data_IF_315520130060
#
_entry.id   IF_315520130060
#
_cell.length_a   1.000
_cell.length_b   1.000
_cell.length_c   1.000
_cell.angle_alpha   90.00
_cell.angle_beta   90.00
_cell.angle_gamma   90.00
#
_symmetry.space_group_name_H-M   'P 1'
#
loop_
_entity.id
_entity.type
_entity.pdbx_description
1 polymer ?
#
# COMPACT_ATOMS: atom_id res chain seq x y z
N UNK A 1 -14.89 -5.16 -9.77
CA UNK A 1 -13.56 -4.87 -9.96
C UNK A 1 -13.73 -3.66 -8.36
N UNK A 2 -13.87 -4.11 -7.29
CA UNK A 2 -14.36 -3.64 -6.16
C UNK A 2 -13.62 -2.25 -5.69
N UNK A 3 -14.02 -1.01 -5.83
CA UNK A 3 -13.07 0.30 -5.45
C UNK A 3 -12.84 0.53 -4.29
N UNK A 4 -11.51 -0.11 -3.83
CA UNK A 4 -10.74 -0.32 -2.73
C UNK A 4 -10.53 1.14 -2.44
N UNK A 5 -10.88 1.01 -0.82
CA UNK A 5 -10.69 2.70 -0.59
C UNK A 5 -9.48 2.94 0.25
N UNK A 6 -8.83 3.23 0.54
CA UNK A 6 -7.44 3.53 1.10
C UNK A 6 -7.74 2.90 3.00
N UNK A 7 -9.17 3.72 3.47
CA UNK A 7 -9.38 3.19 4.77
C UNK A 7 -9.61 1.78 5.04
N UNK A 8 -10.11 0.54 4.39
CA UNK A 8 -10.59 -0.32 4.36
C UNK A 8 -8.99 -0.95 4.98
N UNK A 9 -7.53 -0.05 3.68
CA UNK A 9 -6.28 -1.37 4.11
C UNK A 9 -5.72 -0.98 5.23
N UNK A 10 -6.13 -0.04 6.00
CA UNK A 10 -5.33 0.49 7.06
C UNK A 10 -5.09 -0.28 8.51
N UNK A 11 -4.87 -0.45 9.20
CA UNK A 11 -4.35 -1.27 10.63
C UNK A 11 -5.75 -0.81 11.28
N UNK A 12 -6.72 -1.46 11.58
CA UNK A 12 -8.06 -1.67 12.22
C UNK A 12 -7.62 -1.19 13.90
N UNK A 13 -6.57 -1.90 14.45
CA UNK A 13 -6.54 -1.35 15.68
C UNK A 13 -5.40 -0.30 16.43
N UNK A 14 -5.43 0.73 15.29
CA UNK A 14 -4.27 1.58 15.31
C UNK A 14 -4.65 3.18 15.32
N UNK A 15 -6.25 3.28 15.70
CA UNK A 15 -6.87 4.32 14.85
C UNK A 15 -6.59 5.30 13.87
N UNK A 16 -6.23 4.38 13.40
CA UNK A 16 -5.55 5.03 12.02
C UNK A 16 -6.75 5.72 10.67
N UNK A 17 -6.66 7.02 10.25
CA UNK A 17 -7.89 7.34 9.71
C UNK A 17 -7.18 7.70 8.23
N UNK A 18 -7.90 7.48 7.03
CA UNK A 18 -7.31 7.58 5.59
C UNK A 18 -7.90 9.15 5.43
N UNK A 19 -6.59 10.44 4.97
CA UNK A 19 -6.80 11.48 4.60
C UNK A 19 -7.18 11.70 2.74
N UNK A 20 -7.26 10.57 2.65
CA UNK A 20 -7.25 10.24 0.93
C UNK A 20 -8.16 9.24 0.53
N UNK A 21 -8.77 9.31 -0.40
CA UNK A 21 -9.59 7.58 -1.13
C UNK A 21 -8.17 6.95 -1.84
N UNK A 22 -7.81 7.43 -2.60
CA UNK A 22 -6.79 6.78 -3.01
C UNK A 22 -5.51 7.25 -3.38
N UNK A 23 -4.36 6.44 -2.69
CA UNK A 23 -2.69 7.31 -3.17
C UNK A 23 -2.30 6.96 -4.59
N UNK A 24 -1.34 8.34 -4.47
CA UNK A 24 -0.30 8.25 -5.48
C UNK A 24 0.37 7.07 -5.80
N UNK A 25 1.34 7.03 -6.98
CA UNK A 25 2.05 5.68 -7.23
C UNK A 25 3.29 5.48 -6.66
N UNK A 26 2.79 4.60 -6.01
CA UNK A 26 4.12 3.85 -5.30
C UNK A 26 5.52 3.54 -5.62
N UNK A 27 6.74 4.04 -5.99
CA UNK A 27 7.60 4.00 -6.38
C UNK A 27 8.94 3.41 -5.42
N UNK A 28 10.23 3.42 -5.38
CA UNK A 28 11.34 2.79 -4.58
C UNK A 28 12.10 4.08 -3.64
N UNK A 29 11.19 5.38 -3.31
CA UNK A 29 11.44 6.46 -3.12
C UNK A 29 10.43 6.60 -1.99
N UNK A 30 10.98 6.90 -0.46
CA UNK A 30 9.87 6.92 0.48
C UNK A 30 8.93 8.16 0.34
N UNK A 31 9.22 9.35 -0.46
CA UNK A 31 8.53 10.24 -0.61
C UNK A 31 7.04 10.23 -1.72
N UNK A 32 7.46 8.77 -2.00
CA UNK A 32 6.12 8.78 -3.57
C UNK A 32 5.01 8.46 -2.02
N UNK A 33 5.23 7.92 -0.95
CA UNK A 33 3.84 7.65 -0.29
C UNK A 33 3.60 9.02 0.50
N UNK A 34 4.09 9.96 0.30
CA UNK A 34 3.20 11.33 0.28
C UNK A 34 2.08 11.79 -0.67
N UNK A 35 1.68 12.54 -0.43
CA UNK A 35 0.31 12.87 -1.31
C UNK A 35 0.62 14.42 -1.54
N UNK A 36 -0.48 14.34 -2.84
CA UNK A 36 -0.15 15.88 -3.37
C UNK A 36 0.99 16.67 -3.65
N UNK A 37 1.06 17.98 -3.93
CA UNK A 37 2.71 18.79 -4.19
C UNK A 37 3.07 19.03 -2.46
N UNK A 38 2.32 19.03 -1.77
CA UNK A 38 2.90 19.71 -0.34
C UNK A 38 3.31 18.67 0.73
N UNK A 39 3.40 17.31 -0.06
CA UNK A 39 4.30 16.41 0.99
C UNK A 39 3.35 15.76 1.94
N UNK A 40 1.77 15.66 1.73
CA UNK A 40 0.88 15.56 2.68
C UNK A 40 1.01 13.82 3.13
N UNK A 41 1.49 13.48 4.69
CA UNK A 41 1.19 11.64 4.54
C UNK A 41 -0.51 11.78 4.91
N UNK A 42 -0.62 10.52 4.06
CA UNK A 42 -2.19 10.17 3.74
C UNK A 42 -2.43 9.34 4.87
N UNK A 43 -2.38 9.40 5.80
CA UNK A 43 -3.23 8.84 7.19
C UNK A 43 -2.58 9.78 8.22
N UNK A 44 -3.73 9.89 9.35
CA UNK A 44 -4.03 10.29 10.86
C UNK A 44 -3.94 9.20 11.53
N UNK A 45 -3.25 9.70 12.47
CA UNK A 45 -2.97 8.61 13.89
C UNK A 45 -2.98 9.44 14.77
N UNK A 46 -4.08 9.06 16.05
CA UNK A 46 -3.65 10.06 17.48
C UNK A 46 -3.98 11.10 16.98
N UNK A 47 -4.35 12.16 16.35
CA UNK A 47 -4.54 13.42 15.70
C UNK A 47 -2.90 13.86 15.10
N UNK A 48 -1.73 12.69 14.74
CA UNK A 48 -0.85 13.46 14.01
C UNK A 48 -0.39 12.66 12.37
N UNK A 49 -0.19 13.49 11.58
CA UNK A 49 -0.05 13.07 10.55
C UNK A 49 0.54 11.82 10.55
N UNK A 50 0.50 10.69 9.60
CA UNK A 50 1.57 9.53 9.62
C UNK A 50 1.66 9.11 8.37
N UNK A 51 2.48 8.17 7.96
CA UNK A 51 3.17 7.58 6.32
C UNK A 51 2.13 5.95 6.85
N UNK A 52 2.31 5.84 5.30
CA UNK A 52 1.70 4.29 5.07
C UNK A 52 2.58 3.04 5.94
N UNK A 53 1.78 2.05 6.56
CA UNK A 53 2.84 1.33 6.85
C UNK A 53 2.96 0.23 5.83
N UNK A 54 4.48 -0.93 5.87
CA UNK A 54 4.81 -1.83 5.13
C UNK A 54 3.25 -2.92 5.01
N UNK A 55 2.56 -3.24 6.09
CA UNK A 55 2.18 -4.34 6.24
C UNK A 55 0.85 -3.30 5.22
N UNK A 56 0.27 -2.04 5.51
CA UNK A 56 -1.09 -1.68 4.80
C UNK A 56 -0.82 -1.47 3.19
N UNK A 57 0.86 -1.32 3.04
CA UNK A 57 1.24 -1.24 1.49
C UNK A 57 0.98 -2.82 0.22
N UNK A 58 1.63 -3.93 1.57
CA UNK A 58 1.22 -4.96 1.22
C UNK A 58 -0.16 -5.38 1.12
N UNK A 59 -0.76 -4.45 1.58
CA UNK A 59 -2.23 -4.87 1.27
C UNK A 59 -3.09 -4.37 0.25
N UNK A 60 -2.85 -3.10 -0.21
CA UNK A 60 -3.03 -2.08 -1.59
C UNK A 60 -2.44 -2.79 -2.84
N UNK A 61 -1.53 -3.55 -2.49
CA UNK A 61 -0.73 -4.35 -3.89
C UNK A 61 -1.49 -5.29 -4.22
N UNK A 62 -2.15 -5.92 -2.69
CA UNK A 62 -2.99 -7.13 -2.49
C UNK A 62 -2.25 -8.57 -2.28
N UNK A 63 -0.99 -8.08 -1.80
CA UNK A 63 -0.55 -9.28 -1.23
C UNK A 63 -1.00 -9.43 0.14
N UNK A 64 -0.66 -11.03 0.87
CA UNK A 64 -0.51 -11.05 2.06
C UNK A 64 0.14 -10.42 3.34
N UNK A 65 -0.35 -10.11 4.12
CA UNK A 65 -0.08 -8.79 5.19
C UNK A 65 1.25 -9.90 6.13
N UNK A 66 2.19 -8.97 5.96
CA UNK A 66 3.74 -9.61 6.35
C UNK A 66 4.66 -10.74 5.03
N UNK A 67 4.22 -10.39 3.68
CA UNK A 67 4.67 -11.07 2.81
C UNK A 67 6.32 -10.58 2.44
N UNK A 68 6.48 -9.63 2.62
CA UNK A 68 7.95 -9.08 2.67
C UNK A 68 8.92 -9.05 4.21
N UNK A 69 8.22 -9.26 5.04
CA UNK A 69 8.77 -9.78 6.14
C UNK A 69 9.81 -10.87 6.46
N UNK A 70 10.80 -10.61 5.72
CA UNK A 70 11.76 -11.89 5.62
C UNK A 70 12.96 -11.27 6.11
N UNK A 71 13.51 -10.96 7.16
CA UNK A 71 14.47 -9.99 8.06
C UNK A 71 15.43 -9.01 6.52
N UNK A 72 14.10 -8.13 6.02
CA UNK A 72 14.63 -7.01 5.06
C UNK A 72 14.26 -5.70 6.35
N UNK A 73 14.74 -4.76 5.90
CA UNK A 73 14.91 -3.65 6.90
C UNK A 73 13.90 -2.72 5.88
N UNK A 74 13.10 -1.99 6.90
CA UNK A 74 11.88 -1.32 6.16
C UNK A 74 11.65 -0.59 4.72
N UNK A 75 12.97 -0.03 4.54
CA UNK A 75 13.50 1.12 3.46
C UNK A 75 13.40 -0.12 2.24
N UNK A 76 14.26 -1.24 2.59
CA UNK A 76 14.26 -2.56 1.44
C UNK A 76 12.48 -2.94 0.92
N UNK A 77 11.76 -3.07 1.94
CA UNK A 77 10.36 -3.64 2.04
C UNK A 77 10.05 -2.83 0.82
N UNK A 78 9.68 -1.27 1.29
CA UNK A 78 9.53 -0.37 0.34
C UNK A 78 9.95 -0.74 -1.21
N UNK A 79 11.18 -0.34 -1.27
CA UNK A 79 11.86 -1.06 -2.54
C UNK A 79 11.51 -1.97 -3.32
N UNK A 80 10.87 -3.13 -2.45
CA UNK A 80 10.59 -3.99 -3.14
C UNK A 80 9.14 -3.84 -3.50
N UNK A 81 7.89 -3.33 -2.54
CA UNK A 81 6.62 -3.15 -3.08
C UNK A 81 6.71 -2.43 -3.98
N UNK A 82 7.52 -1.14 -4.04
CA UNK A 82 7.77 -0.20 -5.32
C UNK A 82 8.06 -0.57 -6.89
N UNK A 83 8.10 -1.57 -6.77
CA UNK A 83 8.60 -2.43 -8.02
C UNK A 83 8.28 -3.70 -8.38
N UNK A 84 7.07 -4.23 -7.80
CA UNK A 84 6.16 -4.80 -7.81
C UNK A 84 4.58 -4.73 -8.69
N UNK A 85 4.02 -5.73 -9.18
CA UNK A 85 3.02 -5.71 -9.39
C UNK A 85 2.25 -5.54 -8.79
N UNK A 86 0.71 -5.01 -8.89
CA UNK A 86 -0.44 -5.46 -8.21
C UNK A 86 -1.00 -6.38 -8.59
N UNK A 87 -1.11 -7.36 -7.23
CA UNK A 87 -1.72 -8.62 -7.77
C UNK A 87 -2.67 -8.87 -8.28
N UNK A 88 -3.80 -7.84 -8.00
CA UNK A 88 -5.18 -7.72 -8.55
C UNK A 88 -4.96 -7.94 -9.77
N UNK A 89 -4.06 -6.90 -10.28
CA UNK A 89 -3.71 -6.87 -12.36
C UNK A 89 -3.09 -8.06 -12.56
N UNK A 90 -2.22 -8.16 -11.90
CA UNK A 90 -1.63 -9.69 -12.49
C UNK A 90 -2.83 -11.23 -11.88
N UNK A 91 -3.54 -10.94 -11.53
CA UNK A 91 -4.28 -11.61 -11.84
C UNK A 91 -5.56 -11.83 -13.10
N UNK A 92 -5.82 -10.61 -12.92
CA UNK A 92 -6.64 -10.39 -13.78
C UNK A 92 -5.96 -10.51 -15.18
N UNK A 93 -4.93 -10.12 -15.69
CA UNK A 93 -4.18 -10.79 -16.53
C UNK A 93 -3.96 -12.17 -17.18
N UNK A 94 -3.53 -13.01 -16.05
CA UNK A 94 -3.40 -14.18 -16.32
C UNK A 94 -4.69 -14.76 -16.18
N UNK A 95 -6.05 -14.71 -15.50
CA UNK A 95 -7.02 -15.49 -15.44
C UNK A 95 -7.23 -16.13 -16.58
N UNK A 96 -7.28 -15.75 -17.53
CA UNK A 96 -7.37 -16.88 -19.09
C UNK A 96 -6.65 -17.17 -19.15
N UNK A 97 -5.59 -17.54 -18.53
CA UNK A 97 -4.61 -18.67 -18.83
C UNK A 97 -5.03 -19.80 -17.98
N UNK A 98 -5.74 -19.81 -16.75
CA UNK A 98 -5.73 -20.47 -15.62
C UNK A 98 -7.33 -21.14 -15.84
N UNK A 99 -8.13 -20.36 -16.85
CA UNK A 99 -9.00 -21.16 -16.98
C UNK A 99 -8.99 -21.95 -18.17
N UNK A 100 -8.38 -22.37 -18.44
CA UNK A 100 -8.55 -23.69 -18.99
C UNK A 100 -8.23 -24.89 -18.25
#
# INVERSE_FOLDING_TARGET
>A
MNDVKLQDCLRKECNRQALVKKIATVTTRSNSLNQTKENIKPVLMDGKKDSLWVTELEEIFGFPIHYTDANLQKTRRLQLLGKAWSVQTLFAILQPVFKF
#
